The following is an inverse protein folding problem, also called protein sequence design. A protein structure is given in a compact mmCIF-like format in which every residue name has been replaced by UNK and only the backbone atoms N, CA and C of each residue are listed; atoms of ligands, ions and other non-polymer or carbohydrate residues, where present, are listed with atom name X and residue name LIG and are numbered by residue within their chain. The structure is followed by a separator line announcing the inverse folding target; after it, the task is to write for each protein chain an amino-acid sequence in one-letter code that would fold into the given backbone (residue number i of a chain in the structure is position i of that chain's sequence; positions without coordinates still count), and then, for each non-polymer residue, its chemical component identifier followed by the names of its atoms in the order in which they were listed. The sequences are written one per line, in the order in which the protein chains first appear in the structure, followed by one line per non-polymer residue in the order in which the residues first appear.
data_IF_625086135712
#
_entry.id   IF_625086135712
#
_cell.length_a   1.000
_cell.length_b   1.000
_cell.length_c   1.000
_cell.angle_alpha   90.00
_cell.angle_beta   90.00
_cell.angle_gamma   90.00
#
_symmetry.space_group_name_H-M   'P 1'
#
loop_
_entity.id
_entity.type
_entity.pdbx_description
1 polymer ?
#
# COMPACT_ATOMS: atom_id res chain seq x y z
N UNK A 1 2.61 8.82 -31.51
CA UNK A 1 3.18 8.10 -30.26
C UNK A 1 2.33 7.35 -29.93
N UNK A 2 2.96 6.26 -30.26
CA UNK A 2 1.73 4.68 -29.90
C UNK A 2 2.16 4.60 -28.56
N UNK A 3 0.67 4.11 -27.53
CA UNK A 3 1.41 3.20 -26.53
C UNK A 3 2.11 3.52 -25.13
N UNK A 4 2.80 4.93 -25.56
CA UNK A 4 3.58 5.21 -24.43
C UNK A 4 3.37 5.68 -23.25
N UNK A 5 3.45 5.58 -21.97
CA UNK A 5 2.59 6.02 -21.33
C UNK A 5 3.47 7.26 -20.68
N UNK A 6 2.51 8.01 -19.55
CA UNK A 6 2.97 8.94 -19.48
C UNK A 6 2.20 9.46 -17.85
N UNK A 7 3.45 9.92 -17.14
CA UNK A 7 3.40 10.22 -15.56
C UNK A 7 2.62 11.98 -15.80
N UNK A 8 1.82 11.94 -14.62
CA UNK A 8 1.53 13.31 -14.54
C UNK A 8 1.30 13.38 -13.06
N UNK A 9 2.41 14.46 -12.55
CA UNK A 9 1.95 15.03 -11.14
C UNK A 9 0.90 15.92 -11.16
N UNK A 10 -0.14 15.39 -9.75
CA UNK A 10 -1.20 16.31 -9.21
C UNK A 10 -0.79 16.65 -7.78
N UNK A 11 -1.38 17.54 -7.58
CA UNK A 11 -1.50 17.86 -6.26
C UNK A 11 -2.70 17.79 -5.31
N UNK A 12 -3.90 17.54 -6.20
CA UNK A 12 -5.08 17.91 -6.36
C UNK A 12 -5.83 16.10 -5.67
N UNK A 13 -6.26 15.66 -4.90
CA UNK A 13 -6.77 14.59 -4.51
C UNK A 13 -8.20 14.14 -5.14
N UNK A 14 -8.73 15.05 -5.93
CA UNK A 14 -10.02 14.93 -6.95
C UNK A 14 -9.19 13.95 -8.11
N UNK A 15 -8.07 14.44 -8.42
CA UNK A 15 -7.80 13.65 -9.53
C UNK A 15 -7.86 11.97 -8.91
N UNK A 16 -8.13 11.63 -7.91
CA UNK A 16 -7.51 10.53 -7.37
C UNK A 16 -9.57 9.53 -7.74
N UNK A 17 -9.18 8.61 -8.22
CA UNK A 17 -10.86 7.66 -7.96
C UNK A 17 -11.29 7.73 -6.65
N UNK A 18 -12.89 8.16 -6.62
CA UNK A 18 -13.76 8.28 -5.26
C UNK A 18 -12.97 7.13 -4.21
N UNK A 19 -13.02 5.99 -4.72
CA UNK A 19 -12.65 4.95 -3.64
C UNK A 19 -11.14 4.95 -2.89
N UNK A 20 -10.16 5.51 -3.82
CA UNK A 20 -8.81 5.92 -3.40
C UNK A 20 -8.79 7.17 -2.55
N UNK A 21 -10.01 8.26 -2.79
CA UNK A 21 -10.20 9.30 -1.61
C UNK A 21 -11.10 8.77 -0.77
N UNK A 22 -11.98 7.86 -0.22
CA UNK A 22 -12.49 7.47 1.19
C UNK A 22 -11.34 6.67 1.81
N UNK A 23 -10.32 6.01 0.76
CA UNK A 23 -9.12 5.57 1.55
C UNK A 23 -8.31 6.49 2.86
N UNK A 24 -7.99 7.42 2.12
CA UNK A 24 -7.28 8.49 2.38
C UNK A 24 -7.65 8.99 3.46
N UNK A 25 -9.09 9.24 3.65
CA UNK A 25 -10.03 10.04 4.46
C UNK A 25 -9.82 8.84 5.69
N UNK A 26 -9.98 7.76 5.80
CA UNK A 26 -10.32 7.10 6.70
C UNK A 26 -8.56 6.39 7.42
N UNK A 27 -7.60 6.25 6.41
CA UNK A 27 -6.49 5.65 7.30
C UNK A 27 -5.76 7.52 7.41
N UNK A 28 -5.39 8.15 6.56
CA UNK A 28 -4.74 9.16 6.56
C UNK A 28 -5.10 10.93 6.43
N UNK A 29 -6.27 10.71 7.04
CA UNK A 29 -7.33 12.00 7.16
C UNK A 29 -6.52 13.53 7.61
N UNK A 30 -5.53 12.87 8.56
CA UNK A 30 -4.81 14.16 9.08
C UNK A 30 -3.47 14.40 8.16
N UNK A 31 -3.35 13.77 7.45
CA UNK A 31 -2.01 13.89 6.96
C UNK A 31 -1.90 14.12 5.23
N UNK A 32 -1.30 15.76 5.30
CA UNK A 32 -0.51 16.24 4.02
C UNK A 32 -0.41 15.42 2.87
N UNK A 33 -0.73 15.55 1.67
CA UNK A 33 -0.30 15.25 0.46
C UNK A 33 1.23 15.48 -0.06
N UNK A 34 1.71 15.32 -0.27
CA UNK A 34 3.31 16.38 -1.00
C UNK A 34 2.62 16.28 -2.56
N UNK A 35 2.64 14.92 -3.26
CA UNK A 35 2.10 14.46 -4.19
C UNK A 35 1.61 13.83 -4.76
N UNK A 36 0.46 13.71 -5.61
CA UNK A 36 0.41 12.13 -6.57
C UNK A 36 0.93 12.28 -7.82
N UNK A 37 0.84 10.81 -8.32
CA UNK A 37 1.51 10.83 -9.18
C UNK A 37 0.46 9.68 -10.33
N UNK A 38 -0.33 9.89 -11.01
CA UNK A 38 -1.02 9.31 -12.27
C UNK A 38 -0.24 8.48 -13.33
N UNK A 39 0.00 7.50 -13.09
CA UNK A 39 1.00 6.75 -14.09
C UNK A 39 -0.15 5.91 -15.20
N UNK A 40 -0.44 6.80 -16.58
CA UNK A 40 -0.80 6.14 -17.46
C UNK A 40 -0.46 4.69 -18.13
N UNK A 41 -1.15 3.55 -18.29
CA UNK A 41 -0.24 2.50 -18.87
C UNK A 41 -1.45 2.44 -19.85
N UNK A 42 -1.10 1.39 -20.87
CA UNK A 42 -2.04 0.87 -21.55
C UNK A 42 -3.45 0.30 -21.11
N UNK A 43 -4.60 0.76 -21.10
CA UNK A 43 -5.65 0.10 -21.04
C UNK A 43 -5.99 0.06 -19.78
N UNK A 44 -4.72 1.04 -18.49
CA UNK A 44 -5.29 0.54 -17.15
C UNK A 44 -3.97 2.10 -16.36
N UNK A 45 -4.64 2.67 -15.47
CA UNK A 45 -3.96 4.11 -14.70
C UNK A 45 -3.84 3.44 -13.16
N UNK A 46 -2.38 3.68 -12.88
CA UNK A 46 -1.85 3.68 -11.66
C UNK A 46 -1.46 5.18 -10.56
N UNK A 47 -2.23 4.97 -9.32
CA UNK A 47 -2.34 6.57 -8.52
C UNK A 47 -1.29 5.99 -7.74
N UNK A 48 -0.05 7.02 -7.67
CA UNK A 48 0.92 6.34 -6.43
C UNK A 48 0.71 8.37 -5.74
N UNK A 49 0.56 7.73 -4.20
CA UNK A 49 -0.08 9.12 -3.41
C UNK A 49 1.40 9.07 -2.42
N UNK A 50 2.26 10.10 -2.06
CA UNK A 50 3.53 10.53 -1.40
C UNK A 50 2.51 11.69 -0.69
N UNK A 51 2.87 11.03 0.40
CA UNK A 51 3.03 12.01 1.89
C UNK A 51 3.87 13.23 1.88
N UNK A 52 3.40 14.10 2.81
CA UNK A 52 4.68 14.94 3.33
C UNK A 52 5.54 14.16 4.06
N UNK A 53 5.43 13.24 4.89
CA UNK A 53 5.79 11.99 5.75
C UNK A 53 6.73 10.74 5.34
N UNK A 54 6.26 10.94 3.92
CA UNK A 54 7.05 10.43 3.02
C UNK A 54 6.22 8.77 2.66
N UNK A 55 5.20 8.39 3.59
CA UNK A 55 4.31 7.70 3.44
C UNK A 55 3.51 7.43 2.03
N UNK A 56 3.85 6.20 1.16
CA UNK A 56 3.52 6.08 -0.49
C UNK A 56 2.61 5.25 -0.17
N UNK A 57 1.48 5.48 -1.15
CA UNK A 57 0.45 4.43 -0.89
C UNK A 57 -0.26 4.45 -2.54
N UNK A 58 -0.01 2.98 -3.19
CA UNK A 58 -0.30 2.91 -4.96
C UNK A 58 -1.57 2.74 -4.66
N UNK A 59 -2.50 3.00 -5.62
CA UNK A 59 -3.67 2.36 -5.84
C UNK A 59 -4.19 1.74 -7.71
N UNK A 60 -4.85 1.12 -7.86
CA UNK A 60 -5.50 0.86 -8.70
C UNK A 60 -6.37 1.76 -9.52
N UNK A 61 -6.65 1.24 -10.63
CA UNK A 61 -7.15 2.31 -11.27
C UNK A 61 -8.72 2.77 -11.30
N UNK A 62 -8.85 1.42 -10.37
CA UNK A 62 -9.91 1.68 -9.31
C UNK A 62 -10.06 2.55 -8.13
N UNK A 63 -9.19 2.72 -8.06
CA UNK A 63 -9.15 2.94 -6.57
C UNK A 63 -8.63 2.32 -5.52
N UNK A 64 -8.21 1.26 -5.47
CA UNK A 64 -8.17 -0.02 -4.69
C UNK A 64 -6.94 0.10 -4.59
N UNK A 65 -6.71 -0.02 -3.08
CA UNK A 65 -4.97 0.31 -2.86
C UNK A 65 -4.55 -0.99 -3.20
N UNK A 66 -2.93 -1.16 -3.37
CA UNK A 66 -2.00 -1.99 -3.84
C UNK A 66 -0.93 -2.35 -2.71
N UNK A 67 -0.70 -1.13 -2.48
CA UNK A 67 0.66 -0.76 -1.38
C UNK A 67 0.36 0.18 -0.51
N UNK A 68 0.97 -0.21 0.92
CA UNK A 68 1.11 1.11 1.72
C UNK A 68 2.50 0.65 2.36
N UNK A 69 3.08 2.14 2.02
CA UNK A 69 4.33 1.91 2.39
C UNK A 69 4.68 3.11 3.56
N UNK A 70 4.84 3.06 4.78
CA UNK A 70 4.94 3.73 6.02
C UNK A 70 6.27 4.44 6.30
N UNK A 71 7.12 3.30 5.15
CA UNK A 71 8.74 3.76 5.71
C UNK A 71 9.36 3.09 6.47
N UNK A 72 9.51 3.84 7.76
CA UNK A 72 10.25 3.24 9.66
C UNK A 72 8.83 3.99 10.34
N UNK A 73 7.87 4.41 9.84
CA UNK A 73 6.69 4.40 10.77
C UNK A 73 6.07 2.94 10.87
N UNK A 74 4.99 3.37 12.03
CA UNK A 74 3.88 2.03 11.92
C UNK A 74 2.62 2.14 10.98
N UNK A 75 2.23 1.21 10.31
CA UNK A 75 1.39 1.09 9.20
C UNK A 75 -0.36 1.05 10.28
N UNK A 76 -1.27 1.19 9.81
CA UNK A 76 -2.28 0.97 10.26
C UNK A 76 -2.92 -0.31 10.50
N UNK A 77 -2.61 -0.39 11.69
CA UNK A 77 -3.09 -2.60 12.25
C UNK A 77 -4.06 -2.97 11.28
N UNK A 78 -5.18 -2.13 10.91
CA UNK A 78 -6.69 -2.89 10.53
C UNK A 78 -6.31 -2.88 8.69
N UNK A 79 -5.37 -2.71 8.52
CA UNK A 79 -5.24 -3.15 6.86
C UNK A 79 -4.48 -4.28 7.01
N UNK A 80 -3.64 -4.90 8.49
CA UNK A 80 -3.03 -6.23 8.30
C UNK A 80 -4.26 -6.99 8.72
N UNK A 81 -4.57 -7.95 8.02
CA UNK A 81 -5.95 -8.87 7.92
C UNK A 81 -4.99 -9.95 9.35
N UNK A 82 -6.46 -10.35 9.80
CA UNK A 82 -6.42 -11.13 11.45
C UNK A 82 -5.16 -12.09 11.27
N UNK A 83 -5.50 -13.26 9.97
CA UNK A 83 -4.51 -14.22 10.25
C UNK A 83 -3.07 -14.01 9.82
N UNK A 84 -2.50 -13.19 9.38
CA UNK A 84 -1.25 -12.21 9.22
C UNK A 84 -1.11 -11.89 10.75
N UNK A 85 -2.13 -10.98 11.16
CA UNK A 85 -1.47 -10.51 12.77
C UNK A 85 -1.45 -11.58 13.90
N UNK A 86 -2.14 -13.00 13.48
CA UNK A 86 -2.15 -14.09 14.38
C UNK A 86 -0.67 -14.83 14.46
N UNK A 87 -0.30 -14.59 12.66
CA UNK A 87 1.04 -15.49 12.68
C UNK A 87 2.01 -14.82 13.38
N UNK A 88 2.40 -13.33 13.20
CA UNK A 88 3.24 -12.31 13.68
C UNK A 88 3.42 -12.50 14.82
N UNK A 89 2.38 -12.17 15.56
CA UNK A 89 2.14 -12.30 17.13
C UNK A 89 3.01 -13.44 17.94
N UNK A 90 2.42 -14.66 17.59
CA UNK A 90 3.21 -15.89 17.89
C UNK A 90 4.94 -16.24 17.72
N UNK A 91 5.14 -15.37 16.51
CA UNK A 91 6.52 -16.04 16.12
C UNK A 91 7.34 -14.85 16.01
N UNK A 92 6.94 -13.42 15.76
CA UNK A 92 7.80 -12.24 16.18
C UNK A 92 6.95 -11.14 16.97
N UNK A 93 6.82 -11.70 18.14
CA UNK A 93 6.39 -10.84 19.42
C UNK A 93 6.76 -9.29 19.80
N UNK A 94 5.72 -8.11 19.63
CA UNK A 94 6.31 -7.01 19.51
C UNK A 94 7.04 -5.94 18.44
N UNK A 95 6.79 -6.60 17.25
CA UNK A 95 7.22 -5.96 15.88
C UNK A 95 6.32 -5.18 15.75
N UNK A 96 6.66 -4.42 14.60
CA UNK A 96 5.49 -3.42 14.21
C UNK A 96 5.61 -3.80 12.30
N UNK A 97 4.39 -3.32 11.99
CA UNK A 97 4.38 -3.45 10.21
C UNK A 97 4.57 -2.06 9.91
N UNK A 98 5.84 -2.13 8.82
CA UNK A 98 6.03 -1.04 7.95
C UNK A 98 5.09 -0.75 6.48
N UNK A 99 5.01 -1.87 6.14
CA UNK A 99 4.57 -1.68 5.02
C UNK A 99 3.52 -3.15 4.52
N UNK A 100 2.58 -2.96 3.53
CA UNK A 100 1.48 -4.05 3.07
C UNK A 100 1.62 -3.66 1.66
N UNK A 101 1.51 -4.89 0.68
CA UNK A 101 1.50 -4.88 -0.36
C UNK A 101 0.62 -6.25 -0.60
N UNK A 102 -0.58 -6.18 -1.31
CA UNK A 102 -1.30 -6.97 -1.98
C UNK A 102 -1.67 -7.10 -3.78
N UNK A 103 -1.69 -8.50 -4.40
CA UNK A 103 -1.52 -8.81 -5.59
C UNK A 103 -2.14 -9.89 -5.76
N UNK A 104 -3.01 -9.94 -6.60
CA UNK A 104 -3.55 -11.14 -6.81
C UNK A 104 -3.88 -11.98 -5.50
N UNK A 105 -4.40 -12.05 -4.47
CA UNK A 105 -5.04 -12.33 -3.47
C UNK A 105 -3.76 -12.78 -2.61
N UNK A 106 -2.56 -12.28 -3.01
CA UNK A 106 -1.13 -12.72 -2.01
C UNK A 106 -1.17 -10.88 -1.60
N UNK A 107 -0.19 -11.65 -0.20
CA UNK A 107 -0.15 -9.95 0.66
C UNK A 107 1.16 -11.02 1.12
N UNK A 108 1.59 -9.39 1.02
CA UNK A 108 3.31 -9.55 1.72
C UNK A 108 3.33 -8.20 2.73
N UNK A 109 3.46 -8.64 3.58
CA UNK A 109 4.23 -7.49 5.05
C UNK A 109 5.53 -7.11 5.55
N UNK A 110 5.98 -6.35 5.44
CA UNK A 110 7.16 -5.99 5.71
C UNK A 110 7.20 -5.31 7.25
N UNK A 111 8.29 -6.24 7.99
CA UNK A 111 8.24 -6.12 9.74
C UNK A 111 9.16 -5.58 10.02
N UNK A 112 9.07 -4.66 11.32
CA UNK A 112 10.41 -3.78 12.05
C UNK A 112 11.33 -4.75 12.12
N UNK A 113 11.63 -5.82 12.41
CA UNK A 113 12.60 -6.78 12.11
C UNK A 113 13.21 -7.61 11.00
N UNK A 114 13.17 -6.66 10.05
CA UNK A 114 13.44 -6.56 8.49
C UNK A 114 13.14 -7.57 7.43
N UNK A 115 12.37 -8.34 8.42
CA UNK A 115 11.87 -9.52 7.39
C UNK A 115 10.47 -9.29 6.72
N UNK A 116 10.41 -9.60 5.61
CA UNK A 116 8.96 -9.32 4.81
C UNK A 116 8.69 -10.75 4.52
N UNK A 117 7.29 -10.73 4.39
CA UNK A 117 6.81 -12.50 5.03
C UNK A 117 5.16 -12.04 3.90
N UNK A 118 5.35 -13.53 2.83
CA UNK A 118 4.47 -13.55 2.24
C UNK A 118 3.42 -14.78 2.57
N UNK A 119 1.72 -14.47 2.37
CA UNK A 119 1.04 -15.14 2.23
C UNK A 119 -0.09 -15.22 0.75
N UNK A 120 -0.62 -16.65 0.46
CA UNK A 120 -1.15 -16.97 -0.17
C UNK A 120 -2.62 -16.72 -0.16
N UNK A 121 -3.40 -16.82 -1.52
CA UNK A 121 -4.83 -16.40 -1.00
C UNK A 121 -5.58 -17.34 0.22
N UNK A 122 -4.75 -18.49 0.69
CA UNK A 122 -5.22 -19.36 1.30
C UNK A 122 -4.53 -18.79 2.91
N UNK A 123 -3.78 -17.89 3.29
CA UNK A 123 -3.77 -17.47 4.39
C UNK A 123 -2.23 -18.17 4.55
N UNK A 124 -1.87 -19.27 3.77
CA UNK A 124 -0.39 -19.58 4.25
C UNK A 124 0.72 -18.86 3.82
N UNK A 125 1.90 -19.44 5.25
CA UNK A 125 2.86 -18.47 4.27
C UNK A 125 3.49 -18.92 3.00
N UNK A 126 3.97 -18.34 2.25
CA UNK A 126 4.68 -19.02 1.32
C UNK A 126 6.34 -18.15 0.75
N UNK A 127 6.45 -17.38 1.66
CA UNK A 127 7.88 -16.91 1.22
C UNK A 127 8.34 -15.69 3.05
N UNK A 128 9.60 -16.33 2.61
CA UNK A 128 10.14 -15.22 4.22
C UNK A 128 11.51 -14.57 3.54
N UNK A 129 11.31 -13.39 3.51
CA UNK A 129 12.81 -12.50 2.93
C UNK A 129 13.34 -11.73 3.98
N UNK A 130 14.71 -11.33 3.62
CA UNK A 130 15.39 -10.24 4.52
C UNK A 130 16.11 -9.45 3.79
#
# INVERSE_FOLDING_TARGET
QLGFARDVITMDPKELPAAAQTFLKQYFGNRQISYIKVESEFLSKKYEVVMTDRTKIEFDGKGNWEEVDCKRAELPKTLVPAYIQQYVNAQYPGVIYHKIERDRGEVEVELSNRLSLKFNKKGQLIDIDD
#
